data_IF_127808735996
#
_entry.id   IF_127808735996
#
_cell.length_a   1.000
_cell.length_b   1.000
_cell.length_c   1.000
_cell.angle_alpha   90.00
_cell.angle_beta   90.00
_cell.angle_gamma   90.00
#
_symmetry.space_group_name_H-M   'P 1'
#
loop_
_entity.id
_entity.type
_entity.pdbx_description
1 polymer ?
#
# COMPACT_ATOMS: atom_id res chain seq x y z
N UNK A 1 1.68 -17.12 -6.59
CA UNK A 1 1.89 -15.73 -7.19
C UNK A 1 0.20 -15.10 -7.35
N UNK A 2 0.40 -13.88 -6.70
CA UNK A 2 -0.67 -12.97 -6.78
C UNK A 2 -0.99 -13.04 -8.21
N UNK A 3 -2.37 -12.85 -8.96
CA UNK A 3 -2.56 -12.27 -9.58
C UNK A 3 -2.40 -10.75 -10.02
N UNK A 4 -1.64 -10.38 -11.08
CA UNK A 4 -2.00 -9.17 -11.75
C UNK A 4 -3.69 -8.74 -11.99
N UNK A 5 -4.69 -8.18 -11.07
CA UNK A 5 -5.91 -7.67 -10.84
C UNK A 5 -5.39 -5.82 -11.86
N UNK A 6 -6.79 -6.22 -12.82
CA UNK A 6 -6.97 -4.77 -13.44
C UNK A 6 -6.69 -3.38 -12.77
N UNK A 7 -5.99 -3.32 -12.20
CA UNK A 7 -5.52 -2.70 -11.30
C UNK A 7 -6.29 -0.98 -11.48
N UNK A 8 -5.75 -0.65 -12.65
CA UNK A 8 -5.41 0.87 -13.27
C UNK A 8 -7.37 0.52 -13.56
N UNK A 9 -8.07 -0.06 -13.91
CA UNK A 9 -9.02 -0.29 -14.44
C UNK A 9 -10.04 -0.28 -12.84
N UNK A 10 -9.54 -0.81 -11.58
CA UNK A 10 -10.20 -1.14 -10.75
C UNK A 10 -10.57 0.39 -10.21
N UNK A 11 -8.86 1.33 -10.00
CA UNK A 11 -8.92 2.93 -9.70
C UNK A 11 -9.31 3.37 -10.79
N UNK A 12 -9.71 3.33 -11.52
CA UNK A 12 -10.34 4.24 -12.34
C UNK A 12 -11.83 4.40 -12.59
N UNK A 13 -12.36 3.00 -12.38
CA UNK A 13 -14.04 3.11 -12.76
C UNK A 13 -14.75 2.21 -11.75
N UNK A 14 -13.93 1.49 -10.48
CA UNK A 14 -14.74 1.01 -9.27
C UNK A 14 -14.25 1.61 -8.18
N UNK A 15 -13.35 2.58 -8.09
CA UNK A 15 -13.34 3.54 -6.64
C UNK A 15 -14.36 4.06 -6.64
N UNK A 16 -14.90 4.35 -5.22
CA UNK A 16 -15.63 4.68 -4.76
C UNK A 16 -15.85 6.68 -4.57
N UNK A 17 -16.74 6.96 -4.81
CA UNK A 17 -16.81 8.64 -5.15
C UNK A 17 -17.59 9.11 -6.23
N UNK A 18 -18.41 9.54 -6.38
CA UNK A 18 -19.74 9.98 -7.38
C UNK A 18 -19.03 11.33 -8.03
N UNK A 19 -18.17 12.22 -6.93
CA UNK A 19 -17.69 13.44 -7.57
C UNK A 19 -15.88 13.05 -7.96
N UNK A 20 -15.13 14.02 -8.72
CA UNK A 20 -14.23 13.94 -8.88
C UNK A 20 -13.10 13.84 -7.30
N UNK A 21 -13.70 15.17 -6.66
CA UNK A 21 -12.97 15.18 -5.77
C UNK A 21 -12.81 13.91 -4.53
N UNK A 22 -14.06 13.47 -4.53
CA UNK A 22 -14.01 12.26 -3.82
C UNK A 22 -13.59 10.94 -3.81
N UNK A 23 -13.54 11.19 -5.42
CA UNK A 23 -12.60 10.17 -5.88
C UNK A 23 -11.00 10.24 -5.69
N UNK A 24 -10.83 11.73 -5.47
CA UNK A 24 -9.42 12.09 -5.44
C UNK A 24 -9.09 11.60 -3.47
N UNK A 25 -9.84 11.91 -2.57
CA UNK A 25 -10.35 11.67 -1.61
C UNK A 25 -9.99 10.45 -1.11
N UNK A 26 -10.30 9.25 -1.64
CA UNK A 26 -10.87 7.79 -1.27
C UNK A 26 -9.32 7.17 -2.25
N UNK A 27 -8.52 7.62 -3.61
CA UNK A 27 -7.07 7.37 -4.01
C UNK A 27 -6.39 8.01 -3.02
N UNK A 28 -6.30 8.50 -2.17
CA UNK A 28 -5.73 9.62 -1.42
C UNK A 28 -5.12 8.31 -0.28
N UNK A 29 -6.28 7.70 0.50
CA UNK A 29 -6.45 7.02 1.20
C UNK A 29 -6.09 5.35 0.63
N UNK A 30 -6.20 4.72 -0.47
CA UNK A 30 -5.34 3.88 -0.88
C UNK A 30 -4.06 4.24 -1.13
N UNK A 31 -3.30 5.07 -1.76
CA UNK A 31 -2.23 5.46 -1.69
C UNK A 31 -1.25 5.66 -0.40
N UNK A 32 -1.76 6.15 0.55
CA UNK A 32 -1.35 6.13 1.71
C UNK A 32 -0.99 4.83 2.45
N UNK A 33 -2.17 3.80 2.39
CA UNK A 33 -2.05 2.48 2.42
C UNK A 33 -0.86 1.80 2.03
N UNK A 34 -0.52 1.92 0.38
CA UNK A 34 0.23 1.10 -0.63
C UNK A 34 1.82 2.06 -0.17
N UNK A 35 1.88 3.24 0.27
CA UNK A 35 3.25 3.72 0.70
C UNK A 35 3.76 2.85 2.17
N UNK A 36 2.74 2.81 3.30
CA UNK A 36 3.21 1.90 4.21
C UNK A 36 3.64 0.46 4.01
N UNK A 37 2.61 0.35 2.84
CA UNK A 37 2.69 -1.80 2.90
C UNK A 37 4.23 -1.48 1.94
N UNK A 38 4.72 -0.74 0.96
CA UNK A 38 6.17 -0.56 0.89
C UNK A 38 7.20 -0.28 1.72
N UNK A 39 6.95 0.18 2.97
CA UNK A 39 7.86 0.34 3.87
C UNK A 39 8.48 -0.98 4.14
N UNK A 40 7.63 -2.55 4.52
CA UNK A 40 7.46 -3.62 5.20
C UNK A 40 8.50 -3.98 4.14
N UNK A 41 9.22 -3.94 3.18
CA UNK A 41 9.95 -4.98 2.19
C UNK A 41 10.87 -4.68 3.20
N UNK A 42 11.19 -3.63 3.50
CA UNK A 42 12.73 -3.09 3.95
C UNK A 42 12.54 -3.87 5.82
N UNK A 43 11.37 -3.88 6.34
CA UNK A 43 11.40 -4.30 7.57
C UNK A 43 11.39 -5.76 7.67
N UNK A 44 10.75 -6.12 6.44
CA UNK A 44 10.92 -7.58 6.40
C UNK A 44 12.57 -8.11 5.83
N UNK A 45 13.12 -7.70 5.56
CA UNK A 45 14.24 -8.23 5.53
C UNK A 45 15.34 -7.89 6.48
N UNK A 46 14.80 -6.44 7.41
CA UNK A 46 15.54 -6.34 8.56
C UNK A 46 15.65 -7.38 9.43
N UNK A 47 14.31 -7.60 9.59
CA UNK A 47 13.62 -8.95 10.81
C UNK A 47 14.29 -10.53 10.40
N UNK A 48 15.03 -10.48 9.04
CA UNK A 48 15.51 -12.01 8.40
C UNK A 48 16.54 -11.51 8.84
N UNK A 49 17.34 -10.65 8.27
CA UNK A 49 18.80 -10.25 8.82
C UNK A 49 19.00 -10.22 10.36
N UNK A 50 18.08 -10.00 11.07
CA UNK A 50 18.17 -10.16 12.78
C UNK A 50 18.19 -11.54 13.30
N UNK A 51 17.38 -12.18 12.79
CA UNK A 51 17.20 -13.71 12.91
C UNK A 51 17.98 -14.54 12.41
N UNK A 52 18.98 -14.13 11.55
CA UNK A 52 20.28 -14.59 11.08
C UNK A 52 21.32 -14.29 12.31
N UNK A 53 21.35 -13.08 12.42
CA UNK A 53 21.91 -12.45 13.16
C UNK A 53 22.15 -13.28 14.87
N UNK A 54 21.13 -13.41 15.18
CA UNK A 54 20.49 -13.99 16.39
C UNK A 54 21.17 -15.77 16.10
N UNK A 55 20.69 -16.39 15.68
CA UNK A 55 21.01 -17.66 15.53
C UNK A 55 22.68 -18.20 15.67
N UNK A 56 23.27 -16.88 14.55
CA UNK A 56 24.34 -17.20 14.46
C UNK A 56 25.34 -17.19 16.20
N UNK A 57 24.48 -16.12 16.95
CA UNK A 57 24.97 -15.52 18.63
C UNK A 57 24.62 -16.90 19.25
N UNK A 58 23.52 -17.37 19.28
CA UNK A 58 22.73 -18.59 19.99
C UNK A 58 24.52 -19.92 19.55
N UNK A 59 24.53 -19.77 18.58
CA UNK A 59 25.79 -21.08 18.07
C UNK A 59 26.94 -20.54 19.04
N UNK A 60 27.50 -19.21 18.48
CA UNK A 60 28.64 -18.82 18.96
C UNK A 60 28.80 -19.05 20.54
N UNK A 61 27.66 -18.93 21.34
CA UNK A 61 27.55 -18.90 22.89
C UNK A 61 27.36 -20.81 23.13
N UNK A 62 26.97 -21.57 22.52
CA UNK A 62 26.93 -22.59 22.75
C UNK A 62 25.29 -23.14 23.18
N UNK A 63 24.37 -22.46 22.90
CA UNK A 63 23.37 -22.64 23.47
C UNK A 63 22.30 -23.64 23.29
N UNK A 64 21.33 -24.51 23.83
CA UNK A 64 21.09 -25.42 23.88
C UNK A 64 20.21 -26.00 21.81
N UNK A 65 20.60 -27.51 21.53
CA UNK A 65 20.64 -27.48 20.13
C UNK A 65 18.85 -27.24 20.00
N UNK A 66 18.14 -27.28 20.74
CA UNK A 66 16.74 -27.18 20.13
C UNK A 66 16.39 -25.91 19.79
N UNK A 67 16.94 -25.18 20.85
CA UNK A 67 16.99 -23.73 20.23
C UNK A 67 17.47 -23.29 18.96
N UNK A 68 18.49 -23.72 18.50
CA UNK A 68 19.08 -23.11 17.40
C UNK A 68 18.62 -24.09 16.68
N UNK A 69 17.61 -25.15 16.03
CA UNK A 69 16.59 -25.92 15.43
C UNK A 69 15.60 -25.19 15.14
N UNK A 70 15.07 -24.70 16.52
CA UNK A 70 13.72 -23.94 16.24
C UNK A 70 14.00 -22.69 15.69
N UNK A 71 14.78 -21.95 15.75
CA UNK A 71 15.36 -20.34 15.11
C UNK A 71 15.59 -20.50 13.47
N UNK A 72 16.45 -21.63 13.20
CA UNK A 72 17.05 -22.15 11.50
C UNK A 72 15.63 -23.11 11.16
N UNK A 73 14.64 -23.41 11.61
CA UNK A 73 12.92 -23.81 11.09
C UNK A 73 12.58 -22.43 10.85
N UNK A 74 12.13 -21.58 11.35
CA UNK A 74 11.65 -20.34 11.28
C UNK A 74 12.34 -19.33 10.12
N UNK A 75 13.83 -19.43 10.09
CA UNK A 75 14.43 -18.93 8.86
C UNK A 75 14.14 -19.78 7.45
N UNK A 76 13.97 -20.60 7.55
CA UNK A 76 13.67 -21.75 6.46
C UNK A 76 12.20 -21.89 6.01
N UNK A 77 11.18 -21.13 7.18
CA UNK A 77 10.07 -20.75 6.28
C UNK A 77 9.12 -19.48 6.01
N UNK A 78 10.23 -18.78 6.73
CA UNK A 78 10.58 -17.44 5.76
C UNK A 78 11.54 -16.66 4.82
N UNK A 79 12.20 -18.12 4.24
CA UNK A 79 13.32 -18.01 3.42
C UNK A 79 12.11 -18.64 1.84
N UNK A 80 11.57 -19.28 2.57
CA UNK A 80 10.33 -20.55 1.79
C UNK A 80 9.79 -19.39 1.15
N UNK A 81 9.52 -18.23 1.09
CA UNK A 81 8.30 -17.74 0.52
C UNK A 81 8.67 -16.31 0.10
N UNK A 82 10.36 -16.15 0.05
CA UNK A 82 10.45 -14.66 -0.59
C UNK A 82 10.30 -14.10 -1.95
N UNK A 83 10.13 -15.22 -2.30
CA UNK A 83 9.83 -15.22 -4.17
C UNK A 83 8.82 -14.35 -4.30
N UNK A 84 7.15 -15.26 -3.57
CA UNK A 84 6.38 -14.98 -4.05
C UNK A 84 5.86 -13.48 -2.80
N UNK A 85 7.32 -13.31 -2.37
CA UNK A 85 6.76 -11.91 -1.36
C UNK A 85 7.48 -10.79 -1.98
N UNK A 86 8.55 -10.95 -2.84
CA UNK A 86 9.31 -9.92 -4.20
C UNK A 86 8.31 -9.81 -4.69
N UNK A 87 7.29 -10.77 -5.34
CA UNK A 87 6.87 -10.39 -6.26
C UNK A 87 5.77 -9.33 -5.59
N UNK A 88 4.68 -10.09 -4.48
CA UNK A 88 3.99 -8.55 -4.25
C UNK A 88 4.67 -7.74 -3.25
N UNK A 89 5.81 -7.58 -3.32
CA UNK A 89 6.28 -5.98 -3.01
C UNK A 89 6.47 -5.16 -4.52
N UNK A 90 6.78 -5.72 -5.61
CA UNK A 90 6.68 -5.17 -7.08
C UNK A 90 5.13 -4.98 -7.42
N UNK A 91 4.48 -5.27 -7.02
CA UNK A 91 3.50 -5.24 -8.09
C UNK A 91 2.83 -3.88 -7.04
N UNK A 92 2.75 -4.00 -5.19
CA UNK A 92 2.40 -2.59 -4.88
C UNK A 92 3.61 -1.43 -5.21
N UNK A 93 4.63 -1.56 -5.56
CA UNK A 93 5.13 -0.66 -6.27
C UNK A 93 4.28 0.02 -7.28
N UNK A 94 4.21 -0.81 -8.37
CA UNK A 94 3.46 -0.25 -9.75
C UNK A 94 2.20 -0.07 -9.17
N UNK A 95 1.31 -0.37 -8.17
CA UNK A 95 0.42 0.00 -7.69
C UNK A 95 0.51 1.60 -7.13
N UNK A 96 1.48 1.93 -6.16
CA UNK A 96 1.38 3.38 -6.60
C UNK A 96 1.85 4.36 -7.38
N UNK A 97 2.16 3.41 -8.52
CA UNK A 97 2.85 4.44 -9.77
C UNK A 97 1.41 4.64 -10.28
N UNK A 98 0.26 3.81 -10.67
CA UNK A 98 -0.68 3.70 -11.18
C UNK A 98 -1.42 5.22 -10.11
N UNK A 99 -1.71 4.63 -9.05
CA UNK A 99 -2.50 5.41 -8.68
C UNK A 99 -1.79 6.95 -8.59
N UNK A 100 -0.65 7.60 -8.06
CA UNK A 100 -0.08 8.65 -8.58
C UNK A 100 -0.65 9.37 -9.70
N UNK A 101 -0.36 8.31 -11.30
CA UNK A 101 -1.08 8.84 -12.55
C UNK A 101 -2.22 9.14 -11.94
N UNK A 102 -3.44 8.56 -11.98
CA UNK A 102 -4.58 8.75 -12.35
C UNK A 102 -5.07 9.80 -10.75
N UNK A 103 -4.31 10.08 -9.95
CA UNK A 103 -4.97 11.14 -9.07
C UNK A 103 -3.66 12.84 -9.65
N UNK A 104 -3.09 12.41 -10.28
CA UNK A 104 -2.28 13.56 -11.19
C UNK A 104 -3.61 14.07 -12.43
N UNK A 105 -3.87 12.91 -12.84
CA UNK A 105 -5.08 13.30 -14.04
C UNK A 105 -6.51 14.01 -13.69
N UNK A 106 -6.67 13.30 -12.04
CA UNK A 106 -8.04 13.77 -11.68
C UNK A 106 -7.82 14.84 -11.26
N UNK A 107 -6.68 15.54 -10.35
CA UNK A 107 -6.25 16.70 -10.13
C UNK A 107 -6.18 18.07 -11.28
N UNK A 108 -5.65 17.88 -12.25
CA UNK A 108 -5.68 18.49 -13.71
C UNK A 108 -7.39 18.68 -14.17
N UNK A 109 -8.02 18.02 -13.74
CA UNK A 109 -9.61 17.88 -13.79
C UNK A 109 -10.16 19.15 -12.85
N UNK A 110 -10.09 18.45 -11.55
CA UNK A 110 -10.44 19.39 -10.42
C UNK A 110 -9.68 20.90 -10.32
N UNK A 111 -8.15 21.23 -10.62
CA UNK A 111 -7.69 22.36 -10.15
C UNK A 111 -8.74 23.65 -10.52
N UNK A 112 -8.92 23.86 -12.20
CA UNK A 112 -9.74 24.85 -12.30
C UNK A 112 -11.08 25.23 -11.73
N UNK A 113 -11.30 23.93 -11.05
CA UNK A 113 -12.33 23.99 -10.12
C UNK A 113 -12.34 24.32 -8.39
N UNK A 114 -11.04 24.65 -8.04
CA UNK A 114 -10.58 25.11 -6.94
C UNK A 114 -11.34 26.29 -6.33
N UNK A 115 -11.45 26.42 -5.32
CA UNK A 115 -12.24 27.81 -4.58
C UNK A 115 -10.62 28.00 -4.36
N UNK A 116 -10.43 29.96 -4.44
CA UNK A 116 -8.90 30.58 -4.16
C UNK A 116 -8.69 30.53 -2.50
N UNK A 117 -7.32 30.01 -2.22
CA UNK A 117 -7.22 29.53 -0.85
C UNK A 117 -7.54 28.42 -0.08
N UNK A 118 -8.39 27.21 -0.95
CA UNK A 118 -9.21 26.13 -0.57
C UNK A 118 -8.20 25.30 -0.46
N UNK A 119 -7.81 24.63 1.13
CA UNK A 119 -7.43 23.47 1.09
C UNK A 119 -7.67 22.16 0.13
N UNK A 120 -7.34 20.71 0.11
CA UNK A 120 -8.26 18.78 -0.53
C UNK A 120 -9.47 18.95 0.33
N UNK A 121 -8.67 19.16 2.22
CA UNK A 121 -9.63 18.83 3.09
C UNK A 121 -10.89 20.03 3.18
N UNK A 122 -10.70 21.00 2.42
CA UNK A 122 -11.80 21.92 2.89
C UNK A 122 -12.74 22.05 1.79
N UNK A 123 -12.11 21.44 0.03
CA UNK A 123 -12.18 20.68 -1.09
C UNK A 123 -13.57 19.29 -0.76
N UNK A 124 -12.92 18.55 -0.34
CA UNK A 124 -13.64 17.66 -0.05
C UNK A 124 -14.63 17.43 0.57
N UNK A 125 -14.83 18.33 1.56
CA UNK A 125 -16.01 18.90 2.76
C UNK A 125 -17.29 19.60 1.95
N UNK A 126 -16.60 20.49 0.81
CA UNK A 126 -18.23 21.19 0.02
C UNK A 126 -17.86 20.21 -0.65
N UNK A 127 -17.71 19.30 -1.56
CA UNK A 127 -17.97 18.17 -2.66
C UNK A 127 -19.03 16.88 -1.79
N UNK A 128 -19.05 16.86 -0.51
CA UNK A 128 -19.65 15.91 0.20
C UNK A 128 -20.91 15.46 0.27
N UNK A 129 -21.63 17.04 0.23
CA UNK A 129 -22.52 17.25 -0.02
C UNK A 129 -23.45 17.27 -1.88
N UNK A 130 -22.50 17.37 -2.58
CA UNK A 130 -22.97 16.85 -3.95
C UNK A 130 -23.16 15.74 -4.44
N UNK A 131 -21.84 15.08 -3.48
CA UNK A 131 -21.66 13.34 -3.62
C UNK A 131 -22.58 12.61 -3.21
N UNK A 132 -23.55 13.06 -1.88
CA UNK A 132 -24.51 12.25 -1.21
C UNK A 132 -25.42 12.56 -2.56
N UNK A 133 -25.86 14.13 -2.96
CA UNK A 133 -27.40 14.56 -3.75
C UNK A 133 -27.15 13.33 -4.87
N UNK A 134 -25.57 13.54 -5.71
CA UNK A 134 -25.75 12.35 -6.45
C UNK A 134 -25.65 10.70 -6.37
N UNK A 135 -25.44 10.31 -5.43
CA UNK A 135 -25.63 9.26 -4.73
C UNK A 135 -26.92 8.11 -4.40
N UNK A 136 -27.93 9.29 -4.06
CA UNK A 136 -29.29 9.03 -3.19
C UNK A 136 -30.64 9.25 -4.11
N UNK A 137 -30.36 10.26 -4.72
CA UNK A 137 -31.06 10.79 -5.50
C UNK A 137 -31.36 10.34 -6.90
N UNK A 138 -30.32 9.25 -6.72
CA UNK A 138 -29.91 8.66 -8.19
C UNK A 138 -31.00 7.20 -8.38
#
# INVERSE_FOLDING_TARGET
MAQPLNTEFNYRYQVLGSTPWERIKTLKGFLNGRLRAAALEQVADLKLRGKHAELQYLRDTGAPLHEQLYLEAEIVEIESVQEDQAHAFALNKREIEVIQNILAELYAEVEPTRLPGYTDDQMFELNAGIDFAVTVLR
#
